data_IF_620194116743
#
_entry.id   IF_620194116743
#
_cell.length_a   1.000
_cell.length_b   1.000
_cell.length_c   1.000
_cell.angle_alpha   90.00
_cell.angle_beta   90.00
_cell.angle_gamma   90.00
#
_symmetry.space_group_name_H-M   'P 1'
#
loop_
_entity.id
_entity.type
_entity.pdbx_description
1 polymer ?
#
# COMPACT_ATOMS: atom_id res chain seq x y z
N UNK A 1 -48.54 -54.42 -16.83
CA UNK A 1 -47.06 -54.62 -16.17
C UNK A 1 -46.26 -54.17 -16.67
N UNK A 2 -45.72 -53.69 -18.51
CA UNK A 2 -44.73 -53.85 -18.56
C UNK A 2 -44.24 -52.31 -19.04
N UNK A 3 -45.26 -51.24 -18.73
CA UNK A 3 -45.31 -49.95 -18.82
C UNK A 3 -44.69 -48.90 -17.64
N UNK A 4 -44.87 -49.79 -16.23
CA UNK A 4 -44.36 -49.25 -15.15
C UNK A 4 -42.83 -49.52 -14.93
N UNK A 5 -42.65 -50.95 -15.47
CA UNK A 5 -41.57 -50.87 -15.64
C UNK A 5 -40.53 -50.21 -16.44
N UNK A 6 -40.59 -49.64 -17.49
CA UNK A 6 -40.24 -48.86 -18.41
C UNK A 6 -40.04 -47.37 -17.54
N UNK A 7 -41.33 -46.97 -16.75
CA UNK A 7 -40.83 -45.51 -16.04
C UNK A 7 -39.92 -45.32 -14.97
N UNK A 8 -40.11 -46.76 -13.94
CA UNK A 8 -38.85 -47.12 -13.19
C UNK A 8 -37.49 -46.62 -13.98
N UNK A 9 -37.63 -47.98 -14.85
CA UNK A 9 -35.53 -47.73 -15.43
C UNK A 9 -35.39 -45.79 -16.25
N UNK A 10 -36.92 -45.21 -16.50
CA UNK A 10 -35.95 -43.65 -17.18
C UNK A 10 -36.31 -43.23 -15.43
N UNK A 11 -36.77 -43.37 -14.60
CA UNK A 11 -36.61 -42.49 -13.22
C UNK A 11 -35.41 -42.97 -12.61
N UNK A 12 -35.11 -44.25 -12.43
CA UNK A 12 -33.74 -44.51 -12.19
C UNK A 12 -32.75 -43.73 -12.96
N UNK A 13 -32.80 -43.86 -13.97
CA UNK A 13 -31.40 -43.30 -14.82
C UNK A 13 -31.44 -41.85 -14.91
N UNK A 14 -32.47 -41.17 -14.64
CA UNK A 14 -32.86 -39.22 -14.42
C UNK A 14 -31.95 -39.49 -13.24
N UNK A 15 -32.30 -39.87 -12.02
CA UNK A 15 -32.09 -40.21 -10.87
C UNK A 15 -30.35 -40.33 -11.00
N UNK A 16 -29.94 -41.15 -11.23
CA UNK A 16 -28.34 -41.59 -11.55
C UNK A 16 -27.70 -40.42 -11.77
N UNK A 17 -28.02 -39.78 -13.18
CA UNK A 17 -27.29 -38.26 -13.99
C UNK A 17 -27.96 -37.09 -12.71
N UNK A 18 -28.78 -36.81 -12.28
CA UNK A 18 -29.08 -36.00 -10.99
C UNK A 18 -27.56 -36.54 -10.26
N UNK A 19 -27.87 -37.55 -9.64
CA UNK A 19 -26.72 -37.71 -8.47
C UNK A 19 -25.49 -37.50 -8.87
N UNK A 20 -25.25 -37.85 -10.29
CA UNK A 20 -23.79 -37.36 -10.63
C UNK A 20 -23.71 -36.08 -10.88
N UNK A 21 -24.59 -35.51 -11.55
CA UNK A 21 -24.45 -33.92 -11.56
C UNK A 21 -24.12 -33.35 -10.25
N UNK A 22 -25.20 -33.71 -9.56
CA UNK A 22 -24.83 -32.66 -7.83
C UNK A 22 -23.48 -33.12 -7.43
N UNK A 23 -23.21 -34.26 -7.56
CA UNK A 23 -21.81 -34.77 -7.08
C UNK A 23 -20.78 -33.99 -7.29
N UNK A 24 -20.67 -33.65 -8.54
CA UNK A 24 -19.62 -32.61 -9.21
C UNK A 24 -19.93 -31.41 -8.84
N UNK A 25 -21.25 -30.65 -8.78
CA UNK A 25 -21.17 -29.41 -7.99
C UNK A 25 -20.60 -29.03 -7.01
N UNK A 26 -20.53 -30.39 -5.79
CA UNK A 26 -20.53 -30.49 -4.67
C UNK A 26 -19.16 -30.81 -4.48
N UNK A 27 -18.18 -31.12 -5.62
CA UNK A 27 -16.65 -31.42 -5.64
C UNK A 27 -16.30 -30.09 -5.90
N UNK A 28 -16.96 -29.20 -7.17
CA UNK A 28 -16.61 -28.01 -7.35
C UNK A 28 -16.56 -26.53 -6.63
N UNK A 29 -18.06 -26.73 -5.72
CA UNK A 29 -18.11 -26.30 -5.00
C UNK A 29 -17.35 -26.18 -3.37
N UNK A 30 -16.72 -27.68 -3.29
CA UNK A 30 -15.68 -27.69 -2.15
C UNK A 30 -14.57 -26.90 -2.80
N UNK A 31 -13.79 -27.17 -3.67
CA UNK A 31 -12.69 -26.78 -4.72
C UNK A 31 -12.69 -25.13 -4.53
N UNK A 32 -13.95 -24.67 -5.12
CA UNK A 32 -13.97 -23.12 -4.60
C UNK A 32 -13.75 -22.44 -3.10
N UNK A 33 -14.54 -23.08 -2.32
CA UNK A 33 -14.36 -22.58 -0.69
C UNK A 33 -13.05 -22.69 -0.17
N UNK A 34 -12.25 -24.00 -0.64
CA UNK A 34 -10.89 -24.06 -0.64
C UNK A 34 -9.97 -23.21 -1.13
N UNK A 35 -10.32 -22.61 -2.45
CA UNK A 35 -9.50 -21.23 -3.44
C UNK A 35 -10.10 -20.23 -2.60
N UNK A 36 -10.59 -19.82 -2.25
CA UNK A 36 -11.64 -18.57 -1.04
C UNK A 36 -10.55 -18.54 -0.04
N UNK A 37 -10.94 -19.47 0.88
CA UNK A 37 -9.97 -19.93 1.81
C UNK A 37 -8.40 -19.58 1.67
N UNK A 38 -7.83 -19.86 1.11
CA UNK A 38 -6.44 -19.82 0.73
C UNK A 38 -6.29 -18.53 0.44
N UNK A 39 -7.34 -17.72 -0.61
CA UNK A 39 -6.84 -16.56 -0.61
C UNK A 39 -7.25 -15.29 0.37
N UNK A 40 -7.74 -15.97 1.11
CA UNK A 40 -8.07 -15.08 2.79
C UNK A 40 -7.11 -14.95 3.60
N UNK A 41 -6.66 -16.28 3.93
CA UNK A 41 -5.24 -16.38 4.77
C UNK A 41 -3.83 -15.93 4.00
N UNK A 42 -3.93 -15.99 2.58
CA UNK A 42 -3.10 -15.25 2.07
C UNK A 42 -3.12 -13.43 2.23
N UNK A 43 -4.50 -13.10 1.87
CA UNK A 43 -4.50 -11.75 2.33
C UNK A 43 -4.65 -11.37 3.73
N UNK A 44 -5.01 -12.13 4.84
CA UNK A 44 -4.99 -12.10 6.34
C UNK A 44 -2.84 -11.84 6.85
N UNK A 45 -2.04 -13.14 6.20
CA UNK A 45 -0.56 -12.88 6.29
C UNK A 45 0.06 -11.77 5.12
N UNK A 46 -0.25 -11.11 4.22
CA UNK A 46 -0.27 -10.02 3.56
C UNK A 46 -0.17 -8.72 4.43
N UNK A 47 -1.37 -8.48 5.22
CA UNK A 47 -1.65 -7.40 5.52
C UNK A 47 -0.77 -7.84 7.18
N UNK A 48 -1.06 -8.72 7.40
CA UNK A 48 -0.16 -8.50 8.84
C UNK A 48 1.18 -8.52 8.92
N UNK A 49 2.15 -8.16 7.48
CA UNK A 49 3.51 -8.10 7.13
C UNK A 49 3.75 -6.57 6.83
N UNK A 50 2.55 -5.92 6.42
CA UNK A 50 2.51 -4.86 5.65
C UNK A 50 2.20 -3.99 7.55
N UNK A 51 0.96 -4.64 8.38
CA UNK A 51 1.11 -3.94 9.63
C UNK A 51 2.31 -3.90 9.95
N UNK A 52 2.81 -4.76 10.81
CA UNK A 52 4.10 -4.74 10.93
C UNK A 52 5.47 -4.06 10.97
N UNK A 53 5.30 -3.95 9.06
CA UNK A 53 6.37 -3.19 8.45
C UNK A 53 6.17 -1.73 8.97
N UNK A 54 4.65 -1.02 8.89
CA UNK A 54 4.28 0.25 9.45
C UNK A 54 4.95 0.29 10.28
N UNK A 55 4.48 0.01 11.47
CA UNK A 55 4.91 -0.21 13.08
C UNK A 55 6.36 -0.55 13.10
N UNK A 56 7.42 -0.94 12.50
CA UNK A 56 8.65 -0.83 12.76
C UNK A 56 9.28 0.38 11.92
N UNK A 57 8.36 0.68 10.66
CA UNK A 57 9.00 2.15 10.01
C UNK A 57 8.72 3.33 11.03
N UNK A 58 7.29 3.40 12.04
CA UNK A 58 7.19 4.34 12.64
C UNK A 58 7.76 4.35 13.83
N UNK A 59 8.34 3.22 14.25
CA UNK A 59 8.87 2.91 15.70
C UNK A 59 10.31 3.50 15.45
N UNK A 60 11.24 2.75 14.35
CA UNK A 60 12.93 3.05 14.13
C UNK A 60 12.67 4.82 13.70
N UNK A 61 11.75 5.01 12.99
CA UNK A 61 11.93 6.47 12.54
C UNK A 61 11.44 7.46 13.54
N UNK A 62 10.14 8.01 13.74
CA UNK A 62 9.23 9.38 14.13
C UNK A 62 9.36 9.12 15.78
N UNK A 63 8.96 7.64 16.49
CA UNK A 63 9.16 7.57 17.84
C UNK A 63 10.28 7.37 18.32
N UNK A 64 11.42 7.14 17.67
CA UNK A 64 12.49 7.33 17.87
C UNK A 64 13.17 9.12 18.66
N UNK A 65 12.93 9.83 17.20
CA UNK A 65 13.52 11.05 17.11
C UNK A 65 12.25 12.20 18.51
N UNK A 66 11.20 11.61 18.32
CA UNK A 66 10.33 11.93 19.68
C UNK A 66 10.68 11.35 20.83
N UNK A 67 11.30 10.97 21.04
CA UNK A 67 12.19 10.19 22.13
C UNK A 67 12.83 10.53 22.52
N UNK A 68 14.45 10.92 21.35
CA UNK A 68 15.24 11.80 21.54
C UNK A 68 15.23 13.34 21.85
N UNK A 69 13.66 14.56 21.79
CA UNK A 69 13.32 15.24 21.78
C UNK A 69 13.11 15.30 23.12
N UNK A 70 12.30 14.30 23.72
CA UNK A 70 11.82 14.36 25.18
C UNK A 70 13.06 14.21 26.09
N UNK A 71 13.76 13.19 26.12
CA UNK A 71 15.04 13.31 26.78
C UNK A 71 16.25 14.81 26.37
N UNK A 72 16.11 15.51 25.42
CA UNK A 72 16.58 16.90 25.12
C UNK A 72 15.87 18.05 26.11
N UNK A 73 14.74 17.60 26.33
CA UNK A 73 13.97 18.65 27.21
C UNK A 73 14.04 18.32 28.82
N UNK A 74 14.14 17.13 28.94
CA UNK A 74 14.81 17.14 30.39
C UNK A 74 16.47 17.52 30.36
N UNK A 75 17.24 18.07 29.67
CA UNK A 75 18.68 18.07 29.94
C UNK A 75 19.09 19.34 30.34
N UNK A 76 20.09 19.06 31.68
CA UNK A 76 20.43 19.76 32.68
C UNK A 76 20.58 20.84 32.04
N UNK A 77 21.47 21.33 30.84
CA UNK A 77 21.62 22.86 29.83
C UNK A 77 19.97 23.44 30.36
N UNK A 78 19.00 22.67 30.37
CA UNK A 78 17.46 23.79 30.04
C UNK A 78 17.12 24.07 31.51
N UNK A 79 17.35 23.25 32.34
CA UNK A 79 17.03 23.04 33.82
C UNK A 79 17.95 23.64 34.63
N UNK A 80 19.26 24.25 34.51
CA UNK A 80 19.77 25.09 35.35
C UNK A 80 19.98 26.17 34.98
N UNK A 81 19.46 27.32 35.73
CA UNK A 81 19.32 28.90 35.77
C UNK A 81 20.65 29.80 35.14
N UNK A 82 21.96 29.14 35.94
CA UNK A 82 23.08 29.48 35.65
C UNK A 82 23.41 29.35 34.52
N UNK A 83 22.83 28.49 33.66
CA UNK A 83 23.47 28.25 31.75
C UNK A 83 23.36 29.34 31.21
N UNK A 84 24.04 29.27 30.28
CA UNK A 84 24.11 30.76 29.41
C UNK A 84 22.53 30.74 28.75
N UNK A 85 22.18 31.70 28.34
CA UNK A 85 20.60 32.16 27.66
C UNK A 85 20.92 30.93 26.04
N UNK A 86 21.96 32.07 25.72
CA UNK A 86 22.61 31.14 23.76
C UNK A 86 22.31 29.19 24.16
N UNK A 87 23.33 28.96 24.84
CA UNK A 87 23.19 27.52 25.30
C UNK A 87 22.09 26.67 25.40
N UNK A 88 21.29 27.30 26.30
CA UNK A 88 19.62 26.91 26.26
C UNK A 88 19.04 26.98 24.96
N UNK A 89 19.28 28.13 23.96
CA UNK A 89 18.58 28.06 22.97
C UNK A 89 18.97 27.33 21.84
N UNK A 90 20.62 26.97 21.91
CA UNK A 90 20.94 25.66 21.27
C UNK A 90 20.15 24.47 21.37
N UNK A 91 19.85 24.39 22.43
CA UNK A 91 19.45 22.76 23.04
C UNK A 91 18.04 22.96 22.87
N UNK A 92 17.50 24.13 22.69
CA UNK A 92 15.60 23.55 22.49
C UNK A 92 16.32 24.15 20.93
N UNK A 93 16.77 24.31 20.30
CA UNK A 93 16.73 23.99 18.04
C UNK A 93 16.83 22.61 18.15
N UNK A 94 17.72 22.11 18.72
CA UNK A 94 17.95 20.76 18.81
C UNK A 94 16.44 19.85 19.09
N UNK A 95 16.07 20.09 20.24
CA UNK A 95 14.91 19.27 20.75
C UNK A 95 13.49 19.80 19.29
N UNK A 96 13.72 20.74 19.13
CA UNK A 96 12.91 21.16 17.79
C UNK A 96 13.15 21.07 16.24
N UNK A 97 14.27 20.54 16.15
CA UNK A 97 14.80 19.79 15.02
C UNK A 97 14.69 18.73 15.05
N UNK A 98 14.54 17.59 16.03
CA UNK A 98 14.24 16.43 16.18
C UNK A 98 12.75 15.78 16.07
N UNK A 99 12.05 17.22 16.09
CA UNK A 99 10.23 17.04 16.25
C UNK A 99 10.41 17.47 14.91
N UNK A 100 11.28 18.23 14.54
CA UNK A 100 10.39 18.80 13.11
C UNK A 100 10.81 17.75 11.73
N UNK A 101 11.79 16.93 12.04
CA UNK A 101 12.23 15.59 11.45
C UNK A 101 11.31 14.48 11.46
N UNK A 102 11.01 14.26 13.35
CA UNK A 102 9.57 13.43 12.84
C UNK A 102 8.63 13.32 12.59
N UNK A 103 7.91 14.95 12.63
CA UNK A 103 6.91 15.21 11.35
C UNK A 103 7.06 15.01 10.19
N UNK A 104 8.16 15.41 9.67
CA UNK A 104 8.38 14.80 7.96
C UNK A 104 8.60 13.07 7.94
N UNK A 105 8.91 12.73 8.84
CA UNK A 105 8.93 11.18 8.36
C UNK A 105 7.53 10.13 8.66
N UNK A 106 7.03 11.19 9.39
CA UNK A 106 5.36 10.60 10.05
C UNK A 106 4.51 10.80 8.84
N UNK A 107 4.21 12.09 7.68
CA UNK A 107 4.02 12.56 6.63
C UNK A 107 4.45 11.40 5.66
N UNK A 108 6.09 11.09 5.95
CA UNK A 108 6.16 10.21 4.79
C UNK A 108 5.89 8.79 4.91
N UNK A 109 5.92 8.26 5.91
CA UNK A 109 4.79 7.10 5.94
C UNK A 109 3.22 7.18 5.63
N UNK A 110 2.61 8.44 5.82
CA UNK A 110 1.10 8.06 5.56
C UNK A 110 0.57 8.62 3.99
N UNK A 111 1.93 9.14 3.46
CA UNK A 111 2.02 9.85 1.73
C UNK A 111 2.44 8.38 1.50
N UNK A 112 2.71 7.43 1.62
CA UNK A 112 3.34 6.00 1.80
C UNK A 112 1.70 5.56 1.69
N UNK A 113 0.78 5.21 2.15
CA UNK A 113 -0.23 4.90 2.49
C UNK A 113 -1.39 5.09 1.76
N UNK A 114 -1.24 6.28 1.57
CA UNK A 114 -2.38 7.32 1.43
C UNK A 114 -2.56 6.79 -0.49
N UNK A 115 -3.47 5.96 -1.40
CA UNK A 115 -3.71 5.31 -2.30
C UNK A 115 -4.65 6.33 -2.76
N UNK A 116 -4.92 7.21 -3.84
CA UNK A 116 -5.38 7.92 -4.27
C UNK A 116 -6.62 6.79 -5.06
N UNK A 117 -7.93 7.31 -5.18
CA UNK A 117 -9.30 6.84 -5.76
C UNK A 117 -8.88 6.45 -7.07
N UNK A 118 -8.18 5.20 -7.23
CA UNK A 118 -7.60 4.42 -8.54
C UNK A 118 -9.04 4.00 -9.60
N UNK A 119 -9.58 2.87 -8.32
CA UNK A 119 -11.27 2.42 -9.31
C UNK A 119 -11.64 2.78 -10.40
N UNK A 120 -11.95 4.18 -10.64
CA UNK A 120 -12.43 5.11 -11.67
C UNK A 120 -11.91 5.87 -12.05
N UNK A 121 -10.59 5.71 -12.02
CA UNK A 121 -9.47 7.13 -12.27
C UNK A 121 -8.85 6.24 -13.83
N UNK A 122 -8.72 6.78 -14.86
CA UNK A 122 -8.33 6.63 -15.93
C UNK A 122 -6.30 6.48 -15.68
N UNK A 123 -5.62 5.50 -16.76
CA UNK A 123 -4.50 5.58 -16.47
C UNK A 123 -3.82 7.34 -16.20
N UNK A 124 -3.89 7.56 -17.61
CA UNK A 124 -3.43 8.86 -17.26
C UNK A 124 -3.18 9.54 -15.81
N UNK A 125 -5.00 10.14 -15.59
CA UNK A 125 -4.60 10.79 -14.38
C UNK A 125 -4.08 10.00 -13.09
N UNK A 126 -3.79 8.47 -13.52
CA UNK A 126 -3.00 8.04 -12.02
C UNK A 126 -1.46 8.16 -12.14
N UNK A 127 -1.15 8.57 -13.40
CA UNK A 127 0.42 9.17 -13.71
C UNK A 127 0.54 10.36 -13.30
N UNK A 128 -0.51 11.00 -13.77
CA UNK A 128 -0.51 12.55 -13.77
C UNK A 128 -0.09 12.91 -12.32
N UNK A 129 -0.77 12.26 -11.27
CA UNK A 129 -1.40 11.96 -10.28
C UNK A 129 -0.01 11.95 -9.39
N UNK A 130 0.70 10.44 -9.78
CA UNK A 130 2.26 9.89 -9.27
C UNK A 130 3.09 11.50 -9.56
N UNK A 131 3.31 11.97 -10.43
CA UNK A 131 3.73 13.19 -11.04
C UNK A 131 3.80 14.23 -10.42
N UNK A 132 2.67 14.66 -10.43
CA UNK A 132 2.54 15.92 -9.41
C UNK A 132 2.70 16.13 -7.80
N UNK A 133 2.45 14.64 -7.25
CA UNK A 133 2.64 14.22 -6.01
C UNK A 133 4.04 14.47 -6.05
N UNK A 134 5.02 13.78 -6.81
CA UNK A 134 6.56 13.88 -7.12
C UNK A 134 6.99 15.04 -6.83
N UNK A 135 6.64 16.08 -8.18
CA UNK A 135 7.17 17.32 -7.95
C UNK A 135 6.86 18.51 -6.99
N UNK A 136 5.47 17.96 -6.50
CA UNK A 136 5.00 19.07 -5.21
C UNK A 136 6.06 18.83 -3.71
N UNK A 137 6.73 17.59 -3.78
CA UNK A 137 7.29 16.86 -2.65
C UNK A 137 9.01 17.23 -2.59
N UNK A 138 9.28 17.24 -3.80
CA UNK A 138 10.63 17.13 -4.27
C UNK A 138 11.35 18.45 -5.02
N UNK A 139 10.55 19.15 -5.03
CA UNK A 139 10.28 20.65 -6.50
C UNK A 139 11.58 19.96 -7.52
N UNK A 140 11.43 18.57 -8.09
CA UNK A 140 11.80 17.94 -9.09
C UNK A 140 10.66 17.92 -10.43
N UNK A 141 11.28 18.57 -11.90
CA UNK A 141 10.28 17.99 -12.80
C UNK A 141 10.21 16.86 -12.90
N UNK A 142 8.94 16.23 -13.60
CA UNK A 142 9.13 15.31 -14.01
C UNK A 142 8.35 15.30 -15.39
N UNK A 143 9.05 14.81 -16.41
CA UNK A 143 8.29 15.10 -17.64
C UNK A 143 6.89 13.68 -17.55
N UNK A 144 5.65 14.25 -18.61
CA UNK A 144 5.12 13.29 -18.52
C UNK A 144 4.69 12.87 -20.01
N UNK A 145 4.58 11.99 -20.49
CA UNK A 145 4.32 11.57 -22.32
C UNK A 145 3.54 10.54 -22.03
N UNK A 146 2.45 10.92 -22.62
CA UNK A 146 1.22 9.44 -22.80
C UNK A 146 1.16 9.60 -24.24
N UNK A 147 1.47 8.48 -25.22
CA UNK A 147 0.78 8.41 -26.41
C UNK A 147 -0.46 6.98 -26.63
N UNK A 148 -1.18 6.90 -27.55
CA UNK A 148 -1.77 5.57 -27.59
C UNK A 148 -2.88 5.69 -26.65
N UNK A 149 -4.08 4.81 -26.91
CA UNK A 149 -4.80 3.89 -26.01
C UNK A 149 -4.15 3.14 -24.84
N UNK A 150 -4.99 2.55 -24.12
CA UNK A 150 -4.43 1.68 -23.25
C UNK A 150 -6.13 0.16 -23.17
N UNK A 151 -5.50 -0.56 -22.79
CA UNK A 151 -6.86 -1.78 -22.91
C UNK A 151 -7.19 -1.82 -21.47
N UNK A 152 -8.26 -1.68 -20.83
CA UNK A 152 -9.27 -1.44 -19.54
C UNK A 152 -7.87 -1.97 -18.60
N UNK A 153 -7.75 -1.63 -17.85
CA UNK A 153 -6.86 -1.79 -16.63
C UNK A 153 -7.93 -2.43 -15.35
N UNK A 154 -7.41 -3.42 -14.51
CA UNK A 154 -7.91 -4.08 -13.39
C UNK A 154 -7.37 -2.70 -12.20
N UNK A 155 -8.13 -2.51 -11.30
CA UNK A 155 -7.85 -1.74 -10.27
C UNK A 155 -6.61 -1.88 -9.54
N UNK A 156 -6.43 -3.49 -9.35
CA UNK A 156 -5.00 -4.01 -9.30
C UNK A 156 -4.05 -3.38 -9.85
N UNK A 157 -4.32 -3.92 -11.34
CA UNK A 157 -3.06 -2.81 -12.34
C UNK A 157 -2.67 -1.39 -12.03
N UNK A 158 -4.09 -1.12 -12.25
CA UNK A 158 -3.73 0.75 -11.33
C UNK A 158 -3.27 0.77 -10.67
N UNK A 159 -3.20 0.19 -9.42
CA UNK A 159 -2.71 0.53 -8.21
C UNK A 159 -0.97 -0.08 -8.19
N UNK A 160 -1.13 -1.23 -8.82
CA UNK A 160 0.52 -1.57 -8.89
C UNK A 160 1.38 -0.59 -10.16
N UNK A 161 0.80 0.24 -11.09
CA UNK A 161 0.89 0.63 -11.56
C UNK A 161 1.86 2.71 -10.83
N UNK A 162 1.00 2.91 -9.82
CA UNK A 162 1.00 3.77 -9.20
C UNK A 162 1.94 3.66 -8.14
N UNK A 163 1.69 2.72 -7.68
CA UNK A 163 3.26 2.26 -6.75
C UNK A 163 4.15 2.41 -7.29
N UNK A 164 4.28 1.47 -8.80
CA UNK A 164 5.83 1.30 -9.01
C UNK A 164 6.52 2.69 -9.69
N UNK A 165 5.80 3.45 -10.14
CA UNK A 165 6.61 4.97 -10.36
C UNK A 165 6.73 5.88 -9.44
N UNK A 166 5.79 6.22 -8.55
CA UNK A 166 6.17 6.56 -7.48
C UNK A 166 7.40 5.98 -6.59
N UNK A 167 7.40 4.32 -6.59
CA UNK A 167 9.00 4.60 -6.47
C UNK A 167 9.72 4.49 -6.69
N UNK A 168 9.56 4.53 -8.49
CA UNK A 168 10.94 4.40 -9.19
C UNK A 168 11.34 6.32 -9.37
N UNK A 169 9.80 7.00 -8.86
CA UNK A 169 10.49 8.35 -9.00
C UNK A 169 11.52 8.58 -7.69
N UNK A 170 11.08 8.19 -6.71
CA UNK A 170 11.56 8.28 -5.11
C UNK A 170 13.17 8.01 -5.16
N UNK A 171 13.12 6.74 -6.08
CA UNK A 171 14.45 6.25 -6.11
C UNK A 171 15.38 6.92 -6.90
N UNK A 172 15.08 7.70 -8.00
CA UNK A 172 15.62 8.23 -8.85
C UNK A 172 16.53 10.05 -8.36
N UNK A 173 15.27 10.18 -7.12
CA UNK A 173 15.36 11.62 -6.37
C UNK A 173 16.49 11.49 -5.28
N UNK A 174 16.44 10.03 -4.40
CA UNK A 174 17.27 9.67 -3.33
C UNK A 174 18.67 9.35 -4.02
N UNK A 175 18.79 8.83 -4.93
CA UNK A 175 19.99 8.07 -5.23
C UNK A 175 20.81 8.80 -6.56
N UNK A 176 20.16 9.65 -7.60
CA UNK A 176 20.20 10.33 -8.46
C UNK A 176 20.63 11.52 -8.62
N UNK A 177 19.72 12.30 -7.45
CA UNK A 177 19.21 13.48 -7.44
C UNK A 177 18.27 14.03 -8.26
N UNK A 178 17.07 13.44 -8.99
CA UNK A 178 16.20 13.61 -9.43
C UNK A 178 16.65 13.96 -10.96
N UNK A 179 17.29 14.01 -11.59
CA UNK A 179 18.36 14.67 -12.69
C UNK A 179 17.84 13.73 -13.66
N UNK A 180 16.57 14.55 -14.82
CA UNK A 180 16.30 14.18 -16.36
C UNK A 180 15.19 13.24 -15.84
N UNK A 181 14.34 13.07 -14.87
CA UNK A 181 13.14 11.88 -14.67
C UNK A 181 12.03 12.05 -16.00
N UNK A 182 11.50 10.79 -16.54
CA UNK A 182 10.87 11.44 -17.38
C UNK A 182 9.87 9.39 -17.08
N UNK A 183 8.45 10.25 -17.29
CA UNK A 183 7.47 8.70 -17.31
C UNK A 183 6.60 9.17 -18.95
N UNK A 184 6.45 7.68 -19.42
CA UNK A 184 6.57 7.24 -20.41
C UNK A 184 5.48 6.29 -20.90
N UNK A 185 4.12 6.60 -21.68
CA UNK A 185 3.39 5.29 -22.08
C UNK A 185 4.06 5.12 -23.23
#
# INVERSE_FOLDING_TARGET
>A
VFRGSRTIRSQSHSLKRRIAELSDLVAQNRMLRLRVQRASQRATALNERYLRRIGADLHDGPAQLVALAALGIDSPVLADPATPAAARARELQVVKANLDDAMREVRNVSKGLMLPHVENAELTEILELAVRAHDERTGVKVMLSMTGGHAPLSPAAKICIFRFIQEALNNGFRHAGGAGQSVAK
#
